data_IF_512191039038
#
_entry.id   IF_512191039038
#
_cell.length_a   1.000
_cell.length_b   1.000
_cell.length_c   1.000
_cell.angle_alpha   90.00
_cell.angle_beta   90.00
_cell.angle_gamma   90.00
#
_symmetry.space_group_name_H-M   'P 1'
#
loop_
_entity.id
_entity.type
_entity.pdbx_description
1 polymer ?
#
# COMPACT_ATOMS: atom_id res chain seq x y z
N UNK A 1 -65.60 23.75 34.84
CA UNK A 1 -65.67 22.86 34.90
C UNK A 1 -65.04 22.06 34.17
N UNK A 2 -64.39 20.78 34.39
CA UNK A 2 -63.71 19.08 34.00
C UNK A 2 -64.54 18.70 32.89
N UNK A 3 -63.91 18.54 31.66
CA UNK A 3 -62.82 17.49 31.00
C UNK A 3 -63.23 16.17 31.14
N UNK A 4 -63.76 15.52 29.74
CA UNK A 4 -63.26 14.53 29.42
C UNK A 4 -63.97 14.02 28.19
N UNK A 5 -63.09 13.93 26.24
CA UNK A 5 -62.80 12.57 25.72
C UNK A 5 -63.20 11.41 26.34
N UNK A 6 -63.71 10.56 25.14
CA UNK A 6 -63.23 9.39 24.13
C UNK A 6 -63.97 9.05 22.84
N UNK A 7 -63.32 8.86 21.83
CA UNK A 7 -62.22 8.20 20.91
C UNK A 7 -62.50 6.73 20.65
N UNK A 8 -62.37 6.64 18.94
CA UNK A 8 -61.99 5.87 18.39
C UNK A 8 -61.56 5.88 17.17
N UNK A 9 -60.85 6.07 16.17
CA UNK A 9 -59.85 5.59 15.32
C UNK A 9 -59.46 4.39 15.21
N UNK A 10 -60.06 3.28 14.58
CA UNK A 10 -59.67 1.85 14.42
C UNK A 10 -59.61 1.88 12.97
N UNK A 11 -58.61 2.65 12.64
CA UNK A 11 -58.02 2.23 11.09
C UNK A 11 -56.55 2.39 11.10
N UNK A 12 -55.49 2.09 11.79
CA UNK A 12 -54.32 2.47 10.83
C UNK A 12 -53.35 1.55 11.49
N UNK A 13 -53.76 0.22 11.63
CA UNK A 13 -52.46 -0.44 12.15
C UNK A 13 -52.03 -1.87 11.19
N UNK A 14 -52.02 -1.59 9.48
CA UNK A 14 -51.28 -2.49 8.63
C UNK A 14 -50.82 -2.44 8.15
N UNK A 15 -49.65 -1.21 8.02
CA UNK A 15 -48.69 -0.91 7.43
C UNK A 15 -47.95 -0.52 7.87
N UNK A 16 -47.34 -1.56 8.87
CA UNK A 16 -45.74 -1.05 9.83
C UNK A 16 -44.93 -2.76 9.68
N UNK A 17 -45.23 -3.85 8.60
CA UNK A 17 -44.39 -5.02 9.04
C UNK A 17 -43.92 -5.64 7.62
N UNK A 18 -43.32 -4.85 7.19
CA UNK A 18 -42.56 -4.63 6.08
C UNK A 18 -41.21 -3.85 5.98
N UNK A 19 -40.61 -3.49 7.07
CA UNK A 19 -39.15 -3.57 7.85
C UNK A 19 -38.73 -4.94 7.52
N UNK A 20 -38.55 -5.88 6.92
CA UNK A 20 -37.87 -6.82 6.94
C UNK A 20 -36.55 -6.18 6.90
N UNK A 21 -35.52 -7.01 8.13
CA UNK A 21 -34.25 -6.81 8.11
C UNK A 21 -34.11 -7.13 6.46
N UNK A 22 -33.25 -6.35 5.69
CA UNK A 22 -31.83 -6.66 4.78
C UNK A 22 -30.62 -6.52 5.90
N UNK A 23 -31.00 -7.91 6.73
CA UNK A 23 -29.33 -8.49 6.46
C UNK A 23 -28.46 -8.42 5.68
N UNK A 24 -27.63 -8.27 4.91
CA UNK A 24 -26.74 -8.21 4.47
C UNK A 24 -26.10 -9.98 4.84
N UNK A 25 -27.16 -10.69 3.97
CA UNK A 25 -26.41 -12.32 3.98
C UNK A 25 -25.20 -12.08 3.48
N UNK A 26 -24.34 -12.42 4.76
CA UNK A 26 -22.79 -12.79 4.53
C UNK A 26 -23.13 -14.14 3.83
N UNK A 27 -22.17 -14.38 3.10
CA UNK A 27 -21.85 -15.40 2.52
C UNK A 27 -21.05 -15.85 2.63
N UNK A 28 -22.04 -17.47 3.70
CA UNK A 28 -20.95 -18.26 4.37
C UNK A 28 -20.04 -19.23 3.52
N UNK A 29 -20.10 -19.28 2.94
CA UNK A 29 -19.11 -20.32 2.03
C UNK A 29 -18.11 -19.01 1.86
N UNK A 30 -18.12 -18.21 1.05
CA UNK A 30 -17.10 -16.89 1.16
C UNK A 30 -16.55 -16.67 2.27
N UNK A 31 -16.74 -16.45 3.35
CA UNK A 31 -16.39 -16.09 4.57
C UNK A 31 -15.74 -17.41 4.99
N UNK A 32 -15.96 -18.73 5.29
CA UNK A 32 -15.17 -19.52 5.23
C UNK A 32 -13.63 -19.80 4.58
N UNK A 33 -13.96 -19.51 3.51
CA UNK A 33 -12.58 -19.32 3.14
C UNK A 33 -11.39 -18.49 2.99
N UNK A 34 -12.16 -17.24 3.10
CA UNK A 34 -11.66 -16.13 3.54
C UNK A 34 -10.50 -16.21 5.30
N UNK A 35 -11.65 -16.85 5.53
CA UNK A 35 -11.39 -17.39 7.02
C UNK A 35 -9.73 -18.19 7.01
N UNK A 36 -10.02 -19.25 6.24
CA UNK A 36 -9.08 -20.36 5.93
C UNK A 36 -7.84 -19.95 5.15
N UNK A 37 -7.82 -18.36 4.51
CA UNK A 37 -7.01 -17.95 4.10
C UNK A 37 -6.27 -17.31 5.30
N UNK A 38 -6.63 -16.51 6.48
CA UNK A 38 -6.27 -15.20 6.90
C UNK A 38 -5.98 -15.91 8.19
N UNK A 39 -6.45 -17.56 8.70
CA UNK A 39 -5.89 -17.60 9.95
C UNK A 39 -4.67 -18.15 10.23
N UNK A 40 -4.11 -18.80 9.23
CA UNK A 40 -2.86 -19.29 9.39
C UNK A 40 -1.56 -18.42 9.56
N UNK A 41 -1.77 -16.93 8.27
CA UNK A 41 -0.96 -15.74 8.80
C UNK A 41 -1.13 -15.41 10.18
N UNK A 42 -1.95 -14.87 10.44
CA UNK A 42 -2.70 -14.70 11.89
C UNK A 42 -2.18 -14.92 13.06
N UNK A 43 -1.78 -16.80 12.85
CA UNK A 43 -1.32 -17.92 13.64
C UNK A 43 0.27 -17.56 13.67
N UNK A 44 0.97 -17.36 12.83
CA UNK A 44 1.95 -17.22 12.27
C UNK A 44 2.70 -15.84 12.73
N UNK A 45 1.71 -14.94 12.90
CA UNK A 45 1.92 -13.41 13.30
C UNK A 45 2.42 -12.89 12.17
N UNK A 46 2.19 -13.06 10.86
CA UNK A 46 2.66 -12.87 9.64
C UNK A 46 1.76 -11.65 9.52
N UNK A 47 0.33 -11.58 9.60
CA UNK A 47 -0.90 -10.50 9.58
C UNK A 47 -1.79 -10.59 10.88
N UNK A 48 -1.95 -8.88 10.95
CA UNK A 48 -2.71 -8.34 11.76
C UNK A 48 -3.74 -7.43 10.93
N UNK A 49 -4.68 -7.12 11.32
CA UNK A 49 -5.58 -6.13 10.16
C UNK A 49 -6.51 -6.63 9.70
N UNK A 50 -7.32 -6.38 8.67
CA UNK A 50 -8.66 -6.15 7.77
C UNK A 50 -9.15 -6.65 6.44
N UNK A 51 -9.60 -7.40 6.20
CA UNK A 51 -9.97 -7.93 5.03
C UNK A 51 -11.43 -7.75 4.61
N UNK A 52 -11.60 -6.97 3.48
CA UNK A 52 -13.07 -6.98 3.45
C UNK A 52 -13.37 -7.55 1.86
N UNK A 53 -14.46 -7.94 1.86
CA UNK A 53 -14.69 -8.60 0.16
C UNK A 53 -16.47 -8.20 0.28
N UNK A 54 -16.19 -7.55 -1.16
CA UNK A 54 -17.94 -6.82 -1.25
C UNK A 54 -18.13 -7.03 -2.46
N UNK A 55 -19.60 -6.88 -3.05
CA UNK A 55 -20.16 -7.01 -4.40
C UNK A 55 -20.84 -5.82 -4.71
N UNK A 56 -20.76 -4.65 -5.26
CA UNK A 56 -21.78 -3.47 -5.33
C UNK A 56 -21.67 -2.97 -3.78
N UNK A 57 -22.81 -2.84 -3.37
CA UNK A 57 -23.29 -2.31 -2.09
C UNK A 57 -23.76 -3.44 -1.04
N UNK A 58 -22.94 -4.68 -1.43
CA UNK A 58 -23.24 -6.01 -0.55
C UNK A 58 -22.10 -6.43 0.52
N UNK A 59 -21.58 -5.82 1.22
CA UNK A 59 -20.40 -6.56 2.07
C UNK A 59 -20.94 -8.16 1.88
N UNK A 60 -19.84 -8.97 1.62
CA UNK A 60 -19.91 -10.45 1.20
C UNK A 60 -19.57 -11.31 2.38
N UNK A 61 -18.08 -10.60 2.57
CA UNK A 61 -17.38 -11.29 3.76
C UNK A 61 -16.27 -10.05 4.46
N UNK A 62 -15.72 -10.46 5.23
CA UNK A 62 -14.72 -10.25 6.04
C UNK A 62 -14.22 -10.19 7.17
N UNK A 63 -12.86 -10.16 7.26
CA UNK A 63 -12.05 -10.35 9.09
C UNK A 63 -11.41 -8.99 9.63
N UNK A 64 -11.43 -8.83 11.06
CA UNK A 64 -10.89 -8.25 11.15
C UNK A 64 -10.28 -8.93 12.51
N UNK A 65 -8.64 -9.58 12.92
CA UNK A 65 -7.87 -10.46 13.16
C UNK A 65 -6.49 -9.62 13.69
N UNK A 66 -6.09 -10.48 14.83
CA UNK A 66 -5.05 -9.86 15.37
C UNK A 66 -5.04 -8.59 16.43
N UNK A 67 -3.65 -7.48 16.53
CA UNK A 67 -4.41 -6.33 17.46
C UNK A 67 -3.82 -5.04 16.33
N UNK A 68 -4.61 -3.84 16.83
CA UNK A 68 -4.27 -2.63 16.09
C UNK A 68 -3.11 -1.83 16.66
N UNK A 69 -2.53 -2.24 17.52
CA UNK A 69 -1.08 -1.66 18.35
C UNK A 69 -0.47 -3.01 19.00
N UNK A 70 0.36 -3.11 18.12
CA UNK A 70 1.77 -4.59 18.68
C UNK A 70 1.37 -4.69 19.96
N UNK A 71 1.61 -3.41 20.52
CA UNK A 71 1.92 -3.48 22.10
C UNK A 71 0.07 -3.81 22.91
N UNK A 72 -0.63 -3.04 22.22
CA UNK A 72 -2.12 -3.63 22.73
C UNK A 72 -2.33 -4.67 22.86
N UNK A 73 -4.14 -4.97 22.92
CA UNK A 73 -4.73 -5.95 23.26
C UNK A 73 -5.95 -5.54 22.64
N UNK A 74 -6.29 -4.79 21.79
CA UNK A 74 -7.78 -4.14 20.60
C UNK A 74 -7.81 -4.55 19.41
N UNK A 75 -8.55 -5.58 19.07
CA UNK A 75 -8.94 -5.78 17.61
C UNK A 75 -8.82 -4.68 16.81
N UNK A 76 -8.52 -5.11 15.18
CA UNK A 76 -8.94 -3.76 14.51
C UNK A 76 -10.57 -4.03 14.10
N UNK A 77 -11.06 -3.15 13.54
CA UNK A 77 -12.18 -2.75 12.95
C UNK A 77 -12.48 -2.38 11.72
N UNK A 78 -13.47 -2.78 10.98
CA UNK A 78 -13.56 -2.14 9.06
C UNK A 78 -13.18 -0.48 9.11
N UNK A 79 -13.53 -0.08 10.35
CA UNK A 79 -13.31 1.68 10.74
C UNK A 79 -12.00 1.88 10.99
N UNK A 80 -11.40 0.95 11.43
CA UNK A 80 -9.97 1.28 12.09
C UNK A 80 -9.09 2.14 11.23
N UNK A 81 -8.50 3.47 10.81
CA UNK A 81 -7.68 4.11 10.28
C UNK A 81 -6.36 3.46 9.96
N UNK A 82 -5.56 2.88 8.93
CA UNK A 82 -4.24 2.21 8.76
C UNK A 82 -3.73 3.18 7.69
N UNK A 83 -2.33 3.41 7.81
CA UNK A 83 -1.24 3.82 7.33
C UNK A 83 -1.44 3.09 5.73
N UNK A 84 -2.12 3.88 4.25
CA UNK A 84 -2.09 3.11 2.82
C UNK A 84 -0.84 3.34 1.86
N UNK A 85 -0.24 4.03 2.62
CA UNK A 85 1.14 4.29 1.42
C UNK A 85 0.83 4.35 0.77
N UNK A 86 1.97 3.47 -0.63
CA UNK A 86 1.45 4.35 -1.79
C UNK A 86 0.00 3.88 -2.72
N UNK A 87 -0.59 3.48 -1.54
CA UNK A 87 -2.05 3.26 -2.56
C UNK A 87 -2.74 4.69 -2.44
N UNK A 88 -1.91 5.64 -1.57
CA UNK A 88 -2.42 7.29 -1.93
C UNK A 88 -2.52 7.90 -3.44
N UNK A 89 -1.53 7.27 -4.20
CA UNK A 89 -1.56 7.49 -5.77
C UNK A 89 -2.39 7.72 -6.38
N UNK A 90 -3.48 6.71 -6.09
CA UNK A 90 -4.95 5.98 -6.53
C UNK A 90 -5.78 7.66 -6.78
N UNK A 91 -5.56 8.01 -5.29
CA UNK A 91 -6.17 9.49 -4.65
C UNK A 91 -5.59 10.76 -5.82
N UNK A 92 -4.21 10.80 -5.83
CA UNK A 92 -3.62 11.86 -6.29
C UNK A 92 -3.55 11.86 -7.98
N UNK A 93 -3.43 10.80 -8.73
CA UNK A 93 -3.81 10.69 -9.95
C UNK A 93 -5.32 10.69 -10.19
N UNK A 94 -6.46 10.74 -9.66
CA UNK A 94 -7.63 10.79 -9.58
C UNK A 94 -8.60 12.54 -9.90
N UNK A 95 -7.20 13.40 -8.53
CA UNK A 95 -7.52 14.76 -8.77
C UNK A 95 -7.01 15.20 -9.95
N UNK A 96 -6.05 15.06 -10.29
CA UNK A 96 -5.20 15.26 -11.45
C UNK A 96 -6.13 15.12 -12.55
N UNK A 97 -6.98 13.50 -12.98
CA UNK A 97 -8.09 13.55 -13.44
C UNK A 97 -9.13 14.46 -13.77
N UNK A 98 -9.63 14.98 -12.73
CA UNK A 98 -10.53 15.77 -12.16
C UNK A 98 -10.45 17.32 -12.56
N UNK A 99 -9.10 17.53 -12.41
CA UNK A 99 -8.43 19.17 -13.02
C UNK A 99 -8.52 19.07 -14.29
N UNK A 100 -8.52 17.99 -15.10
CA UNK A 100 -8.03 18.11 -16.29
C UNK A 100 -9.59 17.82 -17.00
N UNK A 101 -10.37 17.21 -16.50
CA UNK A 101 -11.77 17.15 -16.71
C UNK A 101 -12.25 18.77 -16.45
N UNK A 102 -11.95 19.34 -15.42
CA UNK A 102 -12.55 20.82 -15.33
C UNK A 102 -11.80 22.02 -15.96
N UNK A 103 -10.83 21.23 -16.78
CA UNK A 103 -10.38 22.55 -17.66
C UNK A 103 -9.14 23.10 -17.07
N UNK A 104 -8.76 23.09 -15.90
CA UNK A 104 -7.53 23.48 -15.10
C UNK A 104 -6.44 23.06 -15.35
N UNK A 105 -6.06 21.89 -15.91
CA UNK A 105 -5.11 21.79 -16.83
C UNK A 105 -5.32 20.72 -18.08
N UNK A 106 -3.60 20.75 -18.78
CA UNK A 106 -3.85 19.12 -19.86
C UNK A 106 -2.69 18.19 -19.47
N UNK A 107 -2.91 17.26 -19.91
CA UNK A 107 -1.61 16.30 -19.52
C UNK A 107 -0.46 16.34 -20.29
N UNK A 108 -0.79 17.11 -21.09
CA UNK A 108 0.41 17.31 -22.35
C UNK A 108 1.38 19.10 -21.62
N UNK A 109 0.28 18.86 -20.67
CA UNK A 109 1.17 20.30 -19.86
C UNK A 109 2.09 20.47 -19.05
N UNK A 110 3.60 20.95 -19.66
CA UNK A 110 4.37 20.82 -18.65
C UNK A 110 4.84 20.79 -17.24
N UNK A 111 5.46 20.65 -16.66
CA UNK A 111 5.75 20.53 -15.52
C UNK A 111 6.11 21.99 -14.73
N UNK A 112 6.76 22.59 -15.69
CA UNK A 112 7.42 24.35 -15.37
C UNK A 112 6.17 25.13 -15.30
N UNK A 113 5.27 24.75 -15.80
CA UNK A 113 4.02 25.74 -15.61
C UNK A 113 3.44 26.15 -14.69
N UNK A 114 3.61 24.54 -13.56
CA UNK A 114 3.13 24.44 -12.64
C UNK A 114 4.38 24.96 -11.27
N UNK A 115 5.30 24.19 -11.31
CA UNK A 115 6.40 24.11 -10.43
C UNK A 115 7.82 24.17 -11.19
N UNK A 116 8.06 25.62 -11.31
CA UNK A 116 9.24 25.95 -12.02
C UNK A 116 10.49 25.69 -10.94
N UNK A 117 11.55 25.33 -12.25
CA UNK A 117 13.11 25.05 -11.47
C UNK A 117 13.15 23.23 -10.96
N UNK A 118 12.57 23.02 -11.59
CA UNK A 118 12.35 21.19 -11.38
C UNK A 118 13.79 20.75 -12.51
N UNK A 119 14.54 20.08 -13.04
CA UNK A 119 15.35 19.73 -13.67
C UNK A 119 14.43 19.04 -14.51
N UNK A 120 14.70 19.49 -16.11
CA UNK A 120 14.19 19.21 -16.71
C UNK A 120 12.42 19.06 -16.95
N UNK A 121 12.14 20.15 -15.90
CA UNK A 121 10.72 20.59 -15.89
C UNK A 121 9.94 20.97 -17.23
N UNK A 122 11.06 21.48 -18.17
CA UNK A 122 10.29 22.55 -19.61
C UNK A 122 9.65 21.49 -20.54
N UNK A 123 10.43 19.73 -20.44
CA UNK A 123 10.20 19.05 -21.11
C UNK A 123 9.22 17.84 -20.68
N UNK A 124 9.23 17.69 -19.34
CA UNK A 124 8.70 16.82 -18.39
C UNK A 124 7.03 16.74 -18.34
N UNK A 125 6.21 16.00 -18.99
CA UNK A 125 5.05 16.48 -18.74
C UNK A 125 4.00 15.84 -17.57
N UNK A 126 2.63 16.56 -17.73
CA UNK A 126 1.36 15.71 -16.13
C UNK A 126 1.54 14.35 -16.47
N UNK A 127 1.49 13.87 -17.90
CA UNK A 127 1.24 12.80 -18.15
C UNK A 127 2.39 11.46 -17.95
N UNK A 128 3.82 12.13 -18.21
CA UNK A 128 5.21 11.23 -17.96
C UNK A 128 5.16 11.35 -16.34
N UNK A 129 4.62 12.28 -15.54
CA UNK A 129 4.69 11.81 -13.98
C UNK A 129 3.79 10.61 -13.27
N UNK A 130 2.81 10.78 -13.88
CA UNK A 130 1.35 10.03 -13.86
C UNK A 130 1.89 8.74 -14.11
N UNK A 131 2.91 8.56 -15.30
CA UNK A 131 3.24 6.91 -15.28
C UNK A 131 4.47 6.70 -15.37
N UNK A 132 5.24 7.37 -14.23
CA UNK A 132 6.31 6.92 -13.61
C UNK A 132 7.71 6.82 -14.72
N UNK A 133 7.21 8.08 -16.38
CA UNK A 133 8.28 8.20 -17.01
C UNK A 133 9.13 9.16 -17.33
N UNK A 134 8.65 10.65 -16.03
CA UNK A 134 9.33 11.85 -15.92
C UNK A 134 11.07 12.16 -15.73
N UNK A 135 11.64 10.66 -15.26
CA UNK A 135 12.69 10.95 -15.50
C UNK A 135 13.46 11.60 -13.94
N UNK A 136 12.71 11.81 -12.89
CA UNK A 136 12.77 12.68 -11.37
C UNK A 136 13.40 11.96 -10.55
N UNK A 137 14.46 12.60 -10.21
CA UNK A 137 15.51 12.26 -9.41
C UNK A 137 14.80 11.75 -8.17
N UNK A 138 15.53 10.83 -7.36
CA UNK A 138 15.35 9.82 -6.52
C UNK A 138 16.01 10.88 -5.05
N UNK A 139 15.62 11.45 -4.00
CA UNK A 139 16.57 11.75 -2.79
C UNK A 139 16.32 10.19 -1.65
N UNK A 140 17.28 10.10 -0.96
CA UNK A 140 17.69 9.39 0.01
C UNK A 140 16.50 9.62 1.23
N UNK A 141 15.64 8.54 1.37
CA UNK A 141 14.46 8.99 1.85
C UNK A 141 14.70 8.17 3.41
N UNK A 142 16.26 7.80 3.22
CA UNK A 142 16.15 7.09 4.94
C UNK A 142 16.60 7.90 5.94
N UNK A 143 16.50 9.19 5.48
CA UNK A 143 16.25 9.92 6.24
C UNK A 143 14.68 10.25 6.73
N UNK A 144 14.47 10.17 8.36
CA UNK A 144 13.25 9.81 9.23
C UNK A 144 12.65 11.40 8.81
N UNK A 145 13.63 12.55 8.99
CA UNK A 145 13.02 13.85 8.55
C UNK A 145 12.18 14.31 7.67
N UNK A 146 12.61 13.47 6.65
CA UNK A 146 11.94 13.80 5.07
C UNK A 146 10.27 13.79 4.88
N UNK A 147 10.09 12.76 5.69
CA UNK A 147 8.41 12.06 5.99
C UNK A 147 7.30 13.39 6.93
N UNK A 148 8.41 14.13 8.10
CA UNK A 148 7.74 15.20 8.06
C UNK A 148 8.11 16.81 7.91
N UNK A 149 8.52 16.58 6.20
CA UNK A 149 8.53 17.77 5.74
C UNK A 149 7.40 18.00 4.95
N UNK A 150 6.87 19.39 5.23
CA UNK A 150 5.86 20.45 4.16
C UNK A 150 6.35 19.98 2.76
N UNK A 151 5.40 19.83 2.17
CA UNK A 151 5.10 20.46 0.93
C UNK A 151 6.07 20.80 0.28
N UNK A 152 6.22 22.24 0.29
CA UNK A 152 7.56 23.08 -0.41
C UNK A 152 8.32 22.85 -0.09
N UNK A 153 9.03 21.97 1.04
CA UNK A 153 10.48 21.55 1.46
C UNK A 153 10.65 20.14 0.51
N UNK A 154 9.55 19.48 -0.06
CA UNK A 154 9.91 18.04 -0.09
C UNK A 154 10.13 18.54 -1.70
N UNK A 155 9.18 19.55 -2.38
CA UNK A 155 9.73 20.14 -3.64
C UNK A 155 11.09 21.01 -3.95
N UNK A 156 11.66 21.59 -3.03
CA UNK A 156 12.75 22.21 -2.86
C UNK A 156 13.98 21.13 -2.78
N UNK A 157 13.67 20.21 -2.16
CA UNK A 157 14.66 19.15 -2.27
C UNK A 157 14.74 18.28 -3.51
N UNK A 158 13.60 18.09 -4.38
CA UNK A 158 13.40 17.27 -5.49
C UNK A 158 14.17 18.35 -6.36
N UNK A 159 14.02 19.46 -6.16
CA UNK A 159 14.73 20.82 -7.76
C UNK A 159 16.20 20.71 -7.27
N UNK A 160 16.56 19.78 -5.99
CA UNK A 160 18.03 19.72 -6.37
C UNK A 160 19.22 18.73 -6.50
N UNK A 161 17.91 17.79 -6.93
CA UNK A 161 18.44 15.93 -7.19
C UNK A 161 19.04 16.57 -8.61
N UNK A 162 19.94 15.69 -9.19
CA UNK A 162 19.74 15.70 -10.42
C UNK A 162 18.77 14.28 -11.11
N UNK A 163 18.44 14.67 -12.50
CA UNK A 163 17.58 13.85 -13.40
C UNK A 163 18.00 12.54 -13.17
N UNK A 164 17.20 11.11 -13.30
CA UNK A 164 17.74 10.13 -13.06
C UNK A 164 17.59 9.83 -14.80
N UNK A 165 16.85 10.23 -15.60
CA UNK A 165 16.82 9.81 -17.09
C UNK A 165 16.17 10.99 -17.91
N UNK A 166 16.44 11.25 -19.35
CA UNK A 166 15.81 12.11 -20.18
C UNK A 166 14.30 11.47 -19.56
N UNK A 167 13.27 12.99 -20.05
CA UNK A 167 12.22 12.57 -19.69
C UNK A 167 11.27 11.48 -20.86
N UNK A 168 10.80 10.13 -20.40
CA UNK A 168 10.09 9.27 -21.51
C UNK A 168 11.14 8.31 -21.79
N UNK A 169 12.03 8.43 -21.88
CA UNK A 169 13.43 7.42 -22.23
C UNK A 169 13.34 5.91 -21.49
N UNK A 170 12.68 6.26 -20.40
CA UNK A 170 12.50 4.85 -19.67
C UNK A 170 11.28 5.09 -17.77
N UNK A 171 11.66 3.67 -17.90
CA UNK A 171 10.15 4.09 -16.75
C UNK A 171 11.14 3.70 -15.56
N UNK A 172 10.78 4.39 -14.29
CA UNK A 172 11.18 4.27 -12.57
C UNK A 172 9.91 4.63 -12.35
N UNK A 173 9.57 3.59 -11.10
CA UNK A 173 8.47 4.14 -9.92
C UNK A 173 8.71 4.89 -9.25
N UNK A 174 8.51 6.12 -9.01
CA UNK A 174 8.46 7.65 -8.45
C UNK A 174 7.50 8.28 -7.77
N UNK A 175 8.10 8.18 -6.21
CA UNK A 175 7.68 8.97 -5.25
C UNK A 175 7.20 10.40 -5.42
N UNK A 176 8.33 11.09 -5.72
CA UNK A 176 9.29 12.36 -5.79
C UNK A 176 7.90 12.84 -7.25
N UNK A 177 7.43 12.33 -8.37
CA UNK A 177 6.63 12.63 -9.28
C UNK A 177 5.28 12.86 -8.88
N UNK A 178 5.26 11.93 -8.00
CA UNK A 178 3.92 12.33 -7.38
C UNK A 178 3.45 13.51 -6.00
N UNK A 179 4.90 13.48 -5.47
CA UNK A 179 4.84 14.90 -4.85
C UNK A 179 4.18 16.27 -5.46
N UNK A 180 5.26 15.80 -6.59
CA UNK A 180 5.26 17.03 -7.43
C UNK A 180 3.37 16.91 -8.43
N UNK A 181 2.94 15.88 -8.37
CA UNK A 181 1.66 15.91 -8.83
C UNK A 181 1.04 16.50 -7.69
N UNK A 182 1.48 16.32 -6.50
CA UNK A 182 0.20 17.18 -5.32
C UNK A 182 0.37 18.42 -5.21
N UNK A 183 1.76 18.99 -5.47
CA UNK A 183 2.06 20.13 -6.00
C UNK A 183 1.16 20.88 -6.80
N UNK A 184 0.82 20.15 -8.46
CA UNK A 184 -0.03 20.39 -9.60
C UNK A 184 -1.56 20.73 -9.10
N UNK A 185 -1.66 19.63 -8.17
CA UNK A 185 -2.85 19.97 -7.73
C UNK A 185 -3.24 21.21 -6.79
N UNK A 186 -2.32 21.64 -6.27
CA UNK A 186 -2.88 22.80 -5.65
C UNK A 186 -2.42 24.44 -6.19
N UNK A 187 -2.00 23.42 -7.62
CA UNK A 187 -1.40 25.09 -8.09
C UNK A 187 -2.89 25.50 -8.94
N UNK A 188 -3.04 24.19 -9.51
CA UNK A 188 -4.48 23.71 -10.68
C UNK A 188 -5.57 24.81 -9.79
N UNK A 189 -5.39 23.87 -8.71
CA UNK A 189 -7.37 24.33 -7.85
C UNK A 189 -7.05 25.71 -7.29
N UNK A 190 -5.84 26.13 -6.91
CA UNK A 190 -5.89 27.29 -6.17
C UNK A 190 -6.30 27.11 -4.61
N UNK A 191 -6.39 25.58 -4.22
CA UNK A 191 -7.04 24.79 -2.66
C UNK A 191 -6.03 24.10 -2.41
N UNK A 192 -5.32 24.01 -0.61
CA UNK A 192 -4.32 22.70 -0.95
C UNK A 192 -5.55 21.44 -1.11
N UNK A 193 -3.94 21.22 -1.09
CA UNK A 193 -4.58 19.35 -1.55
C UNK A 193 -5.20 18.87 -0.65
N UNK A 194 -5.34 18.39 0.65
CA UNK A 194 -6.17 18.02 1.62
C UNK A 194 -7.54 18.46 1.48
N UNK A 195 -7.44 20.33 1.12
CA UNK A 195 -9.02 20.46 0.80
C UNK A 195 -9.40 20.32 -0.41
N UNK A 196 -9.03 20.34 -1.39
CA UNK A 196 -9.32 19.76 -2.75
C UNK A 196 -9.91 17.93 -2.69
N UNK A 197 -8.98 17.39 -2.09
CA UNK A 197 -9.09 15.88 -2.16
C UNK A 197 -10.89 15.74 -1.13
N UNK A 198 -10.77 16.45 0.03
CA UNK A 198 -11.88 16.64 0.86
C UNK A 198 -13.51 16.77 0.28
N UNK A 199 -13.17 17.96 -1.13
CA UNK A 199 -14.01 18.88 -1.75
C UNK A 199 -14.76 18.46 -2.87
N UNK A 200 -13.54 17.06 -4.11
CA UNK A 200 -14.41 16.57 -4.64
C UNK A 200 -14.34 15.27 -4.54
N UNK A 201 -13.89 14.24 -3.44
CA UNK A 201 -13.79 12.64 -3.03
C UNK A 201 -14.52 12.33 -1.80
N UNK A 202 -13.90 13.08 -0.78
CA UNK A 202 -14.11 12.51 0.38
C UNK A 202 -15.35 13.15 1.00
N UNK A 203 -15.62 13.92 0.90
CA UNK A 203 -17.29 15.03 1.19
C UNK A 203 -17.95 13.94 0.46
N UNK A 204 -18.10 14.08 -0.62
CA UNK A 204 -19.05 13.76 -1.76
C UNK A 204 -19.40 12.10 -1.18
N UNK A 205 -18.31 11.46 -1.03
CA UNK A 205 -18.41 9.79 -0.91
C UNK A 205 -18.73 9.67 0.78
N UNK A 206 -18.60 10.43 1.15
CA UNK A 206 -18.72 10.47 2.77
C UNK A 206 -17.66 9.33 3.52
N UNK A 207 -16.30 9.47 2.47
CA UNK A 207 -15.11 8.69 3.31
C UNK A 207 -14.64 9.56 4.43
N UNK A 208 -15.40 9.90 5.60
CA UNK A 208 -15.23 10.26 7.03
C UNK A 208 -13.97 9.95 7.51
N UNK A 209 -13.20 8.86 7.36
CA UNK A 209 -12.38 7.95 8.44
C UNK A 209 -10.92 8.07 6.88
N UNK A 210 -10.99 8.91 5.63
CA UNK A 210 -10.16 8.93 5.34
C UNK A 210 -9.60 10.25 5.21
N UNK A 211 -8.14 10.62 5.53
CA UNK A 211 -7.30 11.76 5.89
C UNK A 211 -5.79 12.09 5.36
N UNK A 212 -4.73 12.93 5.14
CA UNK A 212 -4.03 12.98 5.13
C UNK A 212 -3.59 12.55 6.24
N UNK A 213 -2.72 11.54 6.40
CA UNK A 213 -1.81 10.89 7.74
C UNK A 213 -1.17 12.13 8.49
N UNK A 214 -1.57 11.98 9.61
CA UNK A 214 -0.89 13.22 11.04
C UNK A 214 0.29 12.66 10.50
N UNK A 215 1.24 14.02 11.28
CA UNK A 215 2.83 13.84 11.49
C UNK A 215 2.77 13.44 12.90
N UNK A 216 2.91 12.59 13.18
CA UNK A 216 2.70 11.41 14.62
C UNK A 216 3.40 12.81 15.36
N UNK A 217 4.32 13.62 15.09
CA UNK A 217 4.83 14.72 16.40
C UNK A 217 3.35 15.55 16.87
N UNK A 218 2.41 16.31 15.85
CA UNK A 218 1.45 16.75 16.58
C UNK A 218 0.46 15.91 17.10
N UNK A 219 0.04 15.02 16.78
CA UNK A 219 -0.77 13.68 18.01
C UNK A 219 -1.35 12.49 17.31
N UNK A 220 -1.27 11.33 17.57
CA UNK A 220 -1.51 10.20 16.60
C UNK A 220 -3.00 10.37 16.58
N UNK A 221 -3.88 9.80 15.57
CA UNK A 221 -5.20 10.21 15.60
C UNK A 221 -6.23 8.83 16.41
N UNK A 222 -6.67 9.31 17.15
CA UNK A 222 -7.18 8.02 18.30
C UNK A 222 -7.97 6.56 17.73
N UNK A 223 -7.55 5.54 18.39
CA UNK A 223 -8.04 4.57 17.31
C UNK A 223 -7.39 4.38 16.06
N UNK A 224 -6.31 4.84 15.34
CA UNK A 224 -5.72 4.57 14.79
C UNK A 224 -4.50 3.16 14.78
N UNK A 225 -4.39 2.46 13.94
CA UNK A 225 -3.43 1.53 14.09
C UNK A 225 -2.16 1.75 13.84
N UNK A 226 -1.49 1.26 14.79
CA UNK A 226 0.43 1.30 14.80
C UNK A 226 0.81 0.07 14.57
N UNK A 227 2.07 0.44 13.20
CA UNK A 227 2.66 -0.29 12.33
C UNK A 227 3.71 -1.32 13.38
N UNK A 228 3.67 -2.67 12.82
CA UNK A 228 4.83 -3.34 13.26
C UNK A 228 5.44 -4.80 12.26
N UNK A 229 6.53 -4.68 12.65
CA UNK A 229 7.79 -5.42 11.58
C UNK A 229 7.04 -6.88 11.56
N UNK A 230 6.91 -8.17 11.17
CA UNK A 230 7.05 -9.65 11.53
C UNK A 230 8.39 -10.14 11.93
N UNK A 231 8.61 -10.58 12.49
CA UNK A 231 9.89 -11.55 12.99
C UNK A 231 9.67 -12.53 13.45
N UNK A 232 11.00 -13.44 12.70
CA UNK A 232 10.77 -15.11 12.77
C UNK A 232 10.60 -15.54 14.23
N UNK A 233 9.01 -16.68 14.06
CA UNK A 233 9.69 -17.25 15.60
C UNK A 233 9.21 -16.36 16.91
N UNK A 234 8.72 -14.71 16.62
CA UNK A 234 8.33 -13.76 17.66
C UNK A 234 7.31 -12.99 17.51
N UNK A 235 6.76 -11.85 18.12
CA UNK A 235 5.49 -11.28 18.23
C UNK A 235 6.31 -9.92 17.43
N UNK A 236 5.37 -9.12 16.76
CA UNK A 236 5.43 -8.24 15.82
C UNK A 236 6.40 -7.17 17.04
N UNK A 237 7.77 -6.72 16.39
CA UNK A 237 8.09 -5.25 17.34
C UNK A 237 7.30 -3.95 16.43
N UNK A 238 6.95 -3.47 17.35
CA UNK A 238 6.19 -1.95 17.02
C UNK A 238 7.52 -1.50 15.85
N UNK A 239 6.97 -0.58 15.40
CA UNK A 239 8.02 0.67 14.53
C UNK A 239 7.89 2.05 15.29
N UNK A 240 8.77 2.65 14.89
CA UNK A 240 8.33 4.40 15.67
C UNK A 240 7.39 4.74 14.72
N UNK A 241 6.63 5.44 15.46
CA UNK A 241 5.31 6.53 14.68
C UNK A 241 6.00 7.12 14.21
N UNK A 242 6.59 6.94 12.70
CA UNK A 242 6.92 7.99 11.59
C UNK A 242 5.69 7.93 11.05
N UNK A 243 5.06 9.02 11.26
CA UNK A 243 3.76 8.71 10.38
C UNK A 243 4.31 9.90 9.21
N UNK A 244 3.92 9.33 8.18
CA UNK A 244 5.56 9.68 7.02
C UNK A 244 4.59 10.25 5.63
N UNK A 245 4.07 11.47 5.62
CA UNK A 245 3.48 12.03 4.75
C UNK A 245 4.58 12.33 3.50
N UNK A 246 5.18 11.93 2.50
CA UNK A 246 5.45 11.90 1.25
C UNK A 246 3.79 12.31 0.59
N UNK A 247 3.44 13.38 0.66
CA UNK A 247 1.91 13.68 0.04
C UNK A 247 2.07 13.46 -1.31
N UNK A 248 0.97 13.31 -1.67
CA UNK A 248 0.89 12.76 -3.20
C UNK A 248 0.95 11.43 -3.50
N UNK A 249 2.10 11.21 -2.55
CA UNK A 249 2.78 9.59 -3.16
C UNK A 249 2.25 8.47 -2.03
N UNK A 250 2.69 9.03 -0.72
CA UNK A 250 2.19 8.14 0.00
C UNK A 250 1.36 8.41 1.59
N UNK A 251 1.08 9.77 1.78
CA UNK A 251 0.59 10.30 2.74
C UNK A 251 -0.81 10.51 2.95
N UNK A 252 -1.71 8.99 2.60
CA UNK A 252 -3.13 9.38 3.21
C UNK A 252 -3.23 7.98 4.36
N UNK A 253 -4.16 8.05 5.15
CA UNK A 253 -4.88 7.27 5.92
C UNK A 253 -6.06 6.98 5.30
N UNK A 254 -6.31 5.81 5.79
CA UNK A 254 -7.93 5.55 5.38
C UNK A 254 -8.15 4.36 6.04
N UNK A 255 -9.61 3.62 6.00
CA UNK A 255 -9.88 2.29 6.40
C UNK A 255 -11.03 1.62 5.39
N UNK A 256 -10.97 0.38 6.04
CA UNK A 256 -11.51 -0.94 5.05
C UNK A 256 -12.86 -0.26 4.03
N UNK A 257 -13.94 0.50 5.04
CA UNK A 257 -15.08 1.17 4.83
C UNK A 257 -14.83 1.97 3.67
N UNK A 258 -14.42 3.15 4.51
CA UNK A 258 -13.63 3.91 3.18
C UNK A 258 -13.05 3.71 1.66
N UNK A 259 -12.39 2.78 2.17
CA UNK A 259 -11.40 2.29 0.56
C UNK A 259 -12.35 2.07 -0.17
N UNK A 260 -13.60 1.18 -0.11
CA UNK A 260 -14.57 0.26 -0.44
C UNK A 260 -15.60 1.53 -1.20
N UNK A 261 -16.14 2.25 -0.36
CA UNK A 261 -16.86 3.16 -0.69
C UNK A 261 -16.33 3.98 -1.81
N UNK A 262 -14.75 4.22 -1.88
CA UNK A 262 -13.76 5.36 -3.02
C UNK A 262 -13.36 4.45 -4.22
N UNK A 263 -13.78 3.13 -4.11
CA UNK A 263 -13.68 2.41 -5.33
C UNK A 263 -15.09 2.23 -5.86
N UNK A 264 -15.87 2.60 -5.25
CA UNK A 264 -17.62 2.51 -5.74
C UNK A 264 -17.52 3.79 -6.54
N UNK A 265 -17.38 4.75 -5.88
CA UNK A 265 -17.00 5.92 -6.42
C UNK A 265 -16.57 6.30 -7.66
N UNK A 266 -15.37 5.89 -7.44
CA UNK A 266 -14.81 5.67 -9.15
C UNK A 266 -15.32 5.49 -10.21
N UNK A 267 -15.73 4.31 -9.93
CA UNK A 267 -16.45 3.29 -10.74
C UNK A 267 -17.66 3.86 -11.50
N UNK A 268 -18.44 4.17 -10.34
CA UNK A 268 -19.58 4.85 -10.60
C UNK A 268 -19.69 6.07 -11.93
N UNK A 269 -18.63 6.68 -12.21
CA UNK A 269 -18.26 7.59 -13.06
C UNK A 269 -18.81 9.23 -12.81
N UNK A 270 -19.45 9.14 -11.59
CA UNK A 270 -20.24 10.28 -10.92
C UNK A 270 -19.41 11.11 -10.67
N UNK A 271 -18.02 11.48 -10.26
CA UNK A 271 -17.54 11.80 -9.87
C UNK A 271 -15.68 12.09 -10.46
N UNK A 272 -15.46 11.23 -10.97
CA UNK A 272 -14.26 11.08 -12.10
C UNK A 272 -14.24 10.38 -13.24
N UNK A 273 -14.73 10.69 -14.34
CA UNK A 273 -14.47 9.63 -15.77
C UNK A 273 -13.32 8.61 -15.81
N UNK A 274 -13.49 7.49 -14.88
CA UNK A 274 -12.55 6.71 -14.71
C UNK A 274 -11.64 6.11 -15.64
N UNK A 275 -12.41 6.00 -17.55
CA UNK A 275 -11.76 5.57 -18.38
C UNK A 275 -10.55 6.76 -18.62
N UNK A 276 -10.29 7.63 -17.98
CA UNK A 276 -9.45 8.92 -18.49
C UNK A 276 -8.17 8.66 -17.67
N UNK A 277 -8.24 7.64 -16.49
CA UNK A 277 -6.92 7.15 -15.62
C UNK A 277 -6.55 6.00 -16.63
N UNK A 278 -5.49 6.17 -17.41
CA UNK A 278 -4.65 5.57 -18.50
C UNK A 278 -3.97 4.72 -17.39
N UNK A 279 -4.10 2.96 -17.38
CA UNK A 279 -2.84 2.39 -17.10
C UNK A 279 -1.45 3.17 -17.17
N UNK A 280 -0.46 3.52 -16.40
CA UNK A 280 -0.58 3.40 -14.52
C UNK A 280 -0.46 4.82 -13.94
N UNK A 281 -2.03 5.10 -14.26
CA UNK A 281 -1.94 6.53 -13.47
C UNK A 281 -2.85 6.02 -12.11
N UNK A 282 -1.60 5.53 -11.05
CA UNK A 282 -2.46 5.28 -9.53
C UNK A 282 -2.86 3.78 -9.45
N UNK A 283 -3.10 3.25 -11.01
CA UNK A 283 -3.81 1.93 -10.57
C UNK A 283 -2.87 0.53 -11.61
N UNK A 284 -2.90 -0.49 -10.86
CA UNK A 284 -2.50 -1.53 -12.31
C UNK A 284 -3.90 -1.82 -12.41
N UNK A 285 -3.61 -2.47 -13.40
CA UNK A 285 -4.57 -3.35 -14.54
C UNK A 285 -3.95 -4.91 -14.29
N UNK A 286 -4.69 -5.51 -13.96
CA UNK A 286 -4.14 -7.02 -13.54
C UNK A 286 -5.37 -7.81 -14.37
N UNK A 287 -5.27 -9.76 -14.59
CA UNK A 287 -6.32 -10.50 -14.26
C UNK A 287 -5.63 -11.47 -13.72
N UNK A 288 -6.93 -11.60 -12.50
CA UNK A 288 -6.15 -13.13 -12.06
C UNK A 288 -7.08 -14.09 -12.12
N UNK A 289 -6.86 -14.94 -12.25
CA UNK A 289 -8.31 -16.44 -12.76
C UNK A 289 -9.19 -16.27 -13.79
N UNK A 290 -8.88 -15.12 -14.50
CA UNK A 290 -9.98 -14.96 -15.73
C UNK A 290 -10.87 -13.80 -15.65
N UNK A 291 -10.39 -12.86 -14.45
CA UNK A 291 -11.53 -12.05 -13.98
C UNK A 291 -10.66 -10.57 -14.03
N UNK A 292 -10.22 -10.05 -15.17
CA UNK A 292 -10.12 -8.56 -14.89
C UNK A 292 -10.13 -7.27 -13.81
N UNK A 293 -8.92 -6.37 -13.35
CA UNK A 293 -9.29 -5.75 -12.40
C UNK A 293 -8.41 -4.69 -12.37
N UNK A 294 -8.68 -3.50 -11.85
CA UNK A 294 -8.31 -2.36 -11.58
C UNK A 294 -7.09 -2.45 -9.66
N UNK A 295 -6.51 -2.88 -9.57
CA UNK A 295 -5.70 -2.47 -8.32
C UNK A 295 -4.94 -1.12 -7.69
N UNK A 296 -4.30 -1.46 -6.50
CA UNK A 296 -3.39 -0.44 -5.99
C UNK A 296 -3.14 -1.44 -4.53
N UNK A 297 -1.76 -0.83 -4.50
CA UNK A 297 -0.76 -1.65 -3.39
C UNK A 297 -0.33 -0.51 -2.64
N UNK A 298 -0.10 -0.74 -1.33
CA UNK A 298 0.98 0.14 -0.33
C UNK A 298 1.84 -0.77 0.56
N UNK A 299 3.11 -0.47 0.62
CA UNK A 299 3.58 -0.41 1.55
C UNK A 299 4.66 0.59 2.35
N UNK A 300 4.68 0.94 3.60
CA UNK A 300 5.31 1.87 4.15
C UNK A 300 6.05 0.89 5.74
N UNK A 301 7.05 1.19 6.77
CA UNK A 301 7.48 0.40 7.43
C UNK A 301 6.19 -0.01 8.36
N UNK A 302 6.03 -0.91 8.29
CA UNK A 302 5.07 -1.63 9.96
C UNK A 302 3.53 -1.61 9.06
N UNK A 303 3.43 -1.08 7.98
CA UNK A 303 2.43 -1.02 6.97
C UNK A 303 2.12 -1.78 5.94
N UNK A 304 0.53 -2.45 5.63
CA UNK A 304 1.05 -3.06 4.07
C UNK A 304 -0.43 -2.44 3.78
N UNK A 305 -1.11 -2.22 2.32
CA UNK A 305 -2.62 -1.84 2.22
C UNK A 305 -2.51 -2.06 0.79
N UNK A 306 -4.12 -3.15 0.51
CA UNK A 306 -4.35 -3.18 -1.18
C UNK A 306 -5.87 -2.95 -1.11
N UNK A 307 -6.08 -2.67 -2.50
CA UNK A 307 -7.49 -2.54 -2.62
C UNK A 307 -7.56 -2.86 -3.99
N UNK A 308 -8.44 -3.68 -4.62
CA UNK A 308 -9.02 -4.16 -5.67
C UNK A 308 -10.45 -4.37 -6.55
N UNK A 309 -10.68 -3.59 -7.90
CA UNK A 309 -12.05 -3.76 -8.64
C UNK A 309 -11.46 -3.98 -8.93
N UNK A 310 -12.86 -5.40 -9.55
CA UNK A 310 -12.97 -6.48 -10.77
C UNK A 310 -14.16 -5.73 -11.20
N UNK A 311 -13.77 -6.32 -12.50
CA UNK A 311 -14.85 -6.12 -13.62
C UNK A 311 -16.31 -6.60 -13.16
N UNK A 312 -16.41 -7.39 -12.88
CA UNK A 312 -17.97 -8.20 -12.20
C UNK A 312 -18.19 -7.66 -11.57
N UNK A 313 -17.90 -6.32 -10.52
CA UNK A 313 -18.29 -5.61 -9.92
C UNK A 313 -18.01 -6.19 -8.33
N UNK A 314 -16.47 -6.75 -7.96
CA UNK A 314 -16.10 -7.49 -7.26
C UNK A 314 -15.44 -6.44 -6.17
N UNK A 315 -15.13 -6.34 -4.58
CA UNK A 315 -14.07 -5.36 -4.17
C UNK A 315 -13.31 -6.12 -2.94
N UNK A 316 -12.13 -5.88 -3.34
CA UNK A 316 -11.17 -6.49 -1.90
C UNK A 316 -10.61 -5.38 -1.88
N UNK A 317 -10.32 -5.43 -0.42
CA UNK A 317 -9.66 -4.70 0.59
C UNK A 317 -8.84 -5.43 1.57
N UNK A 318 -7.28 -5.65 1.64
CA UNK A 318 -6.36 -5.55 2.51
C UNK A 318 -5.76 -4.49 3.36
N UNK A 319 -5.72 -4.04 4.68
CA UNK A 319 -5.21 -3.44 5.69
C UNK A 319 -4.85 -4.14 6.75
N UNK A 320 -3.17 -3.78 6.71
CA UNK A 320 -2.39 -4.85 7.78
C UNK A 320 -1.17 -3.97 8.63
N UNK A 321 -1.50 -3.81 9.83
CA UNK A 321 -0.55 -3.14 10.68
C UNK A 321 0.73 -4.19 10.69
N UNK A 322 0.69 -5.55 9.93
CA UNK A 322 2.00 -6.32 10.32
C UNK A 322 2.54 -6.11 8.85
N UNK A 323 3.50 -5.79 8.59
CA UNK A 323 4.88 -5.61 7.40
C UNK A 323 5.21 -7.37 6.87
N UNK A 324 5.12 -7.77 6.33
CA UNK A 324 5.32 -9.30 5.73
C UNK A 324 5.07 -9.86 4.32
N UNK A 325 5.92 -10.73 3.70
CA UNK A 325 5.80 -11.48 2.49
C UNK A 325 4.72 -11.51 1.98
N UNK A 326 3.19 -11.53 2.68
CA UNK A 326 1.96 -12.20 2.99
C UNK A 326 1.18 -10.96 1.98
N UNK A 327 2.11 -9.39 1.63
CA UNK A 327 1.72 -8.37 0.78
C UNK A 327 1.92 -8.74 -0.50
N UNK A 328 2.84 -9.55 -1.22
CA UNK A 328 2.87 -9.90 -2.38
C UNK A 328 2.05 -11.30 -2.69
N UNK A 329 1.18 -12.03 -1.84
CA UNK A 329 0.33 -12.82 -2.51
C UNK A 329 -1.11 -12.34 -2.42
N UNK A 330 -1.76 -10.95 -1.89
CA UNK A 330 -3.25 -10.51 -1.64
C UNK A 330 -3.85 -9.91 -3.44
N UNK A 331 -3.25 -9.85 -4.57
CA UNK A 331 -3.80 -9.50 -5.32
C UNK A 331 -4.02 -11.48 -5.99
N UNK A 332 -3.57 -12.47 -5.92
CA UNK A 332 -3.74 -13.76 -6.46
C UNK A 332 -4.64 -14.42 -5.81
N UNK A 333 -4.35 -13.77 -4.13
CA UNK A 333 -4.79 -15.22 -2.86
C UNK A 333 -6.49 -14.79 -2.79
N UNK A 334 -6.67 -13.45 -2.92
CA UNK A 334 -7.84 -12.97 -3.14
C UNK A 334 -9.14 -13.18 -4.33
N UNK A 335 -7.94 -13.63 -5.19
CA UNK A 335 -8.48 -13.45 -6.41
C UNK A 335 -9.33 -15.12 -6.14
N UNK A 336 -8.19 -16.23 -5.92
CA UNK A 336 -8.49 -17.47 -5.76
C UNK A 336 -9.51 -17.84 -4.30
N UNK A 337 -9.26 -16.94 -3.29
CA UNK A 337 -10.59 -16.46 -2.16
C UNK A 337 -12.73 -16.70 -2.82
N UNK A 338 -11.95 -15.95 -3.80
CA UNK A 338 -13.26 -15.37 -4.49
C UNK A 338 -13.92 -15.91 -5.79
N UNK A 339 -13.24 -16.64 -6.27
CA UNK A 339 -13.40 -17.35 -7.79
C UNK A 339 -13.31 -18.78 -7.46
N UNK A 340 -12.32 -19.44 -6.69
CA UNK A 340 -12.05 -20.23 -6.90
C UNK A 340 -10.51 -20.67 -7.19
N UNK A 341 -9.70 -21.71 -6.81
CA UNK A 341 -8.34 -21.71 -6.99
C UNK A 341 -7.03 -21.65 -5.55
N UNK A 342 -5.91 -22.03 -5.87
CA UNK A 342 -5.30 -22.62 -4.36
C UNK A 342 -5.17 -21.09 -3.78
N UNK A 343 -4.98 -21.21 -2.42
CA UNK A 343 -4.95 -20.04 -1.42
C UNK A 343 -3.25 -20.26 -0.83
N UNK A 344 -2.38 -19.73 -1.01
CA UNK A 344 -1.05 -19.30 -0.20
C UNK A 344 -1.20 -19.58 1.19
N UNK A 345 -0.06 -20.27 1.71
CA UNK A 345 -0.10 -20.84 3.25
C UNK A 345 1.15 -20.16 3.71
N UNK A 346 1.29 -19.37 4.60
CA UNK A 346 2.63 -19.05 5.13
C UNK A 346 3.64 -20.09 5.22
N UNK A 347 4.85 -19.30 4.56
CA UNK A 347 5.69 -20.42 4.59
C UNK A 347 6.78 -20.89 5.62
N UNK A 348 7.01 -22.39 5.53
CA UNK A 348 7.14 -22.85 6.64
C UNK A 348 8.69 -23.12 7.26
N UNK A 349 9.52 -21.86 7.32
CA UNK A 349 10.53 -21.29 7.66
C UNK A 349 10.63 -21.46 9.25
N UNK A 350 11.64 -21.92 9.59
CA UNK A 350 12.04 -21.41 10.74
C UNK A 350 13.86 -20.97 10.96
N UNK A 351 13.71 -20.21 12.10
CA UNK A 351 15.25 -19.66 12.09
C UNK A 351 16.08 -20.43 12.53
N UNK A 352 17.69 -20.93 12.17
CA UNK A 352 18.54 -21.66 13.13
C UNK A 352 19.66 -20.46 13.32
N UNK A 353 20.33 -21.02 14.82
CA UNK A 353 21.14 -20.53 14.93
C UNK A 353 22.31 -20.51 14.35
N UNK A 354 22.75 -19.22 13.96
CA UNK A 354 24.36 -19.38 13.24
C UNK A 354 25.20 -19.48 14.42
N UNK A 355 26.47 -20.02 14.19
CA UNK A 355 27.59 -20.32 14.96
C UNK A 355 28.79 -18.78 14.87
N UNK A 356 28.58 -18.73 13.45
CA UNK A 356 29.50 -17.78 12.54
C UNK A 356 29.23 -16.25 12.95
N UNK A 357 30.33 -15.43 12.34
CA UNK A 357 30.10 -14.11 12.13
C UNK A 357 29.66 -13.12 10.71
N UNK A 358 28.28 -12.93 10.80
CA UNK A 358 27.24 -12.30 9.53
C UNK A 358 28.61 -10.74 8.81
N UNK A 359 29.48 -10.68 9.67
CA UNK A 359 30.47 -9.76 8.70
C UNK A 359 30.76 -9.98 7.35
N UNK A 360 31.21 -11.28 7.19
CA UNK A 360 31.52 -11.53 5.54
C UNK A 360 30.57 -11.79 5.05
N UNK A 361 29.47 -11.47 4.76
CA UNK A 361 27.93 -11.64 3.97
C UNK A 361 28.03 -10.06 3.87
N UNK A 362 28.12 -9.04 4.51
CA UNK A 362 27.65 -7.72 4.82
C UNK A 362 28.45 -7.05 2.71
N UNK A 363 27.92 -6.14 2.09
CA UNK A 363 28.29 -5.83 1.27
C UNK A 363 27.19 -5.03 0.14
N UNK A 364 27.77 -4.79 -0.76
CA UNK A 364 27.22 -4.69 -2.07
C UNK A 364 26.97 -5.93 -2.97
N UNK A 365 25.70 -5.96 -3.64
CA UNK A 365 25.39 -6.71 -4.69
C UNK A 365 24.83 -6.53 -5.78
N UNK A 366 25.45 -6.41 -6.99
CA UNK A 366 24.44 -6.07 -8.04
C UNK A 366 23.91 -7.03 -8.81
N UNK A 367 23.03 -6.73 -9.52
CA UNK A 367 22.16 -7.77 -10.66
C UNK A 367 22.50 -7.15 -12.17
N UNK A 368 22.38 -7.73 -13.43
CA UNK A 368 22.41 -7.10 -14.64
C UNK A 368 20.99 -7.14 -14.61
N UNK A 369 20.20 -7.94 -14.36
CA UNK A 369 18.82 -8.21 -14.41
C UNK A 369 17.97 -7.00 -13.45
N UNK A 370 18.69 -6.33 -12.65
CA UNK A 370 18.33 -5.43 -11.42
C UNK A 370 18.54 -4.18 -11.03
N UNK A 371 18.78 -3.00 -11.65
CA UNK A 371 19.09 -1.40 -11.92
C UNK A 371 19.46 -1.22 -10.31
N UNK A 372 18.87 -1.37 -8.88
CA UNK A 372 18.68 -1.02 -7.72
C UNK A 372 20.00 -2.71 -7.27
N UNK A 373 21.16 -1.98 -6.54
CA UNK A 373 21.87 -3.30 -5.79
C UNK A 373 21.19 -3.58 -4.43
N UNK A 374 21.81 -4.62 -3.66
CA UNK A 374 21.05 -5.50 -2.86
C UNK A 374 22.56 -5.03 -1.67
N UNK A 375 22.05 -4.00 -0.98
CA UNK A 375 23.44 -3.87 0.32
C UNK A 375 22.68 -4.41 1.42
N UNK A 376 23.79 -4.97 1.77
CA UNK A 376 23.93 -6.21 3.04
C UNK A 376 24.38 -5.50 4.19
N UNK A 377 23.80 -5.74 4.96
CA UNK A 377 24.74 -4.87 6.54
C UNK A 377 23.97 -5.55 7.71
N UNK A 378 25.84 -6.12 8.02
CA UNK A 378 25.71 -6.49 9.47
C UNK A 378 24.84 -5.48 10.87
N UNK A 379 24.15 -5.47 11.41
CA UNK A 379 23.92 -4.73 12.58
C UNK A 379 23.32 -5.85 13.96
N UNK A 380 24.42 -5.47 14.65
CA UNK A 380 24.62 -6.34 15.75
C UNK A 380 24.79 -8.20 15.35
N UNK A 381 23.38 -8.74 15.83
CA UNK A 381 23.68 -10.15 15.45
C UNK A 381 22.67 -10.34 14.01
N UNK A 382 22.03 -9.59 13.39
CA UNK A 382 21.04 -9.61 12.59
C UNK A 382 21.81 -9.47 11.45
N UNK A 383 21.68 -9.98 10.45
CA UNK A 383 21.93 -8.80 8.40
C UNK A 383 20.91 -8.51 8.23
N UNK A 384 20.73 -6.98 7.93
CA UNK A 384 19.87 -6.84 7.25
C UNK A 384 20.09 -6.24 6.08
N UNK A 385 18.78 -6.68 5.17
CA UNK A 385 18.99 -6.33 4.00
C UNK A 385 18.16 -4.97 2.83
N UNK A 386 18.92 -4.08 1.99
CA UNK A 386 18.20 -2.62 1.65
C UNK A 386 18.61 -2.79 0.17
N UNK A 387 17.63 -2.44 -0.31
CA UNK A 387 17.41 -2.31 -2.05
C UNK A 387 17.78 -0.63 -2.82
N UNK A 388 19.10 -0.39 -3.26
CA UNK A 388 19.41 0.58 -3.37
C UNK A 388 19.23 1.54 -2.68
N UNK A 389 18.70 2.90 -2.26
CA UNK A 389 19.04 3.89 -2.04
C UNK A 389 16.99 3.68 -1.09
N UNK A 390 16.89 2.76 -0.86
CA UNK A 390 15.11 2.65 -0.45
C UNK A 390 14.89 2.48 1.37
N UNK A 391 14.47 3.13 1.95
CA UNK A 391 14.98 3.03 3.30
C UNK A 391 14.57 2.35 4.01
N UNK A 392 13.94 0.90 3.56
CA UNK A 392 13.18 -0.21 4.50
C UNK A 392 14.15 -1.05 4.41
N UNK A 393 14.92 -1.68 5.63
CA UNK A 393 16.00 -2.66 6.39
C UNK A 393 14.60 -3.28 6.27
N UNK A 394 15.39 -4.20 5.81
CA UNK A 394 14.61 -5.80 5.91
C UNK A 394 15.56 -6.69 6.82
N UNK A 395 15.19 -7.18 7.92
CA UNK A 395 15.90 -8.13 8.83
C UNK A 395 15.85 -9.69 8.36
N UNK A 396 17.13 -9.80 8.20
CA UNK A 396 17.04 -11.52 7.14
C UNK A 396 17.16 -12.40 8.68
N UNK A 397 16.27 -13.41 8.11
CA UNK A 397 16.72 -14.56 9.30
C UNK A 397 17.07 -15.81 8.60
N UNK A 398 18.19 -16.34 9.26
CA UNK A 398 18.97 -17.01 8.62
C UNK A 398 18.25 -18.66 8.86
N UNK A 399 18.63 -19.04 7.84
CA UNK A 399 17.78 -20.65 7.78
C UNK A 399 18.84 -21.58 7.14
N UNK A 400 19.89 -21.37 7.32
CA UNK A 400 21.14 -22.65 7.14
C UNK A 400 22.77 -21.34 6.93
N UNK A 401 23.84 -21.96 6.55
CA UNK A 401 25.02 -21.45 6.82
C UNK A 401 25.12 -20.06 5.72
N UNK A 402 24.62 -20.17 5.16
CA UNK A 402 24.98 -18.93 3.91
C UNK A 402 23.45 -18.98 2.95
N UNK A 403 22.40 -19.32 3.79
CA UNK A 403 21.22 -18.72 3.09
C UNK A 403 20.45 -18.34 4.23
N UNK A 404 19.52 -17.52 3.79
CA UNK A 404 18.84 -16.08 5.01
C UNK A 404 17.13 -16.03 4.22
N UNK A 405 16.16 -16.09 5.01
CA UNK A 405 15.02 -16.02 4.27
C UNK A 405 14.31 -14.51 4.84
N UNK A 406 13.91 -13.81 3.90
CA UNK A 406 13.30 -12.41 4.14
C UNK A 406 11.30 -12.42 4.67
N UNK A 407 11.26 -12.19 5.71
CA UNK A 407 9.68 -12.23 6.16
C UNK A 407 8.91 -11.27 5.34
N UNK A 408 9.35 -10.29 5.00
CA UNK A 408 9.13 -9.34 4.33
C UNK A 408 8.53 -9.31 2.57
N UNK A 409 9.06 -10.13 2.24
CA UNK A 409 9.05 -10.48 0.53
C UNK A 409 8.96 -12.05 0.58
N UNK A 410 9.21 -12.68 1.23
CA UNK A 410 9.40 -14.52 1.52
C UNK A 410 9.79 -15.11 0.22
N UNK A 411 11.44 -14.02 0.02
CA UNK A 411 12.87 -14.68 -0.40
C UNK A 411 13.72 -15.03 0.31
N UNK A 412 14.22 -16.28 -0.41
CA UNK A 412 15.83 -16.69 -0.28
C UNK A 412 16.86 -16.53 -0.70
N UNK A 413 17.52 -15.61 0.07
CA UNK A 413 18.97 -15.43 -0.38
C UNK A 413 19.87 -16.26 0.04
N UNK A 414 20.51 -16.81 -1.18
CA UNK A 414 21.99 -17.88 -0.81
C UNK A 414 23.47 -17.61 -1.61
N UNK A 415 23.92 -17.17 -0.13
CA UNK A 415 25.93 -16.66 -0.22
C UNK A 415 26.20 -17.63 -1.48
N UNK A 416 26.96 -17.30 -2.40
CA UNK A 416 27.65 -18.24 -3.35
C UNK A 416 29.26 -17.92 -2.75
N UNK A 417 29.92 -18.47 -2.48
CA UNK A 417 31.85 -18.72 -2.24
C UNK A 417 32.53 -19.35 -3.40
N UNK A 418 33.85 -18.71 -3.60
CA UNK A 418 34.70 -19.57 -4.15
C UNK A 418 35.36 -20.91 -3.75
N UNK A 419 36.19 -21.40 -3.90
CA UNK A 419 36.97 -22.52 -3.73
C UNK A 419 38.13 -22.52 -2.61
N UNK A 420 38.43 -20.70 -2.26
CA UNK A 420 38.64 -20.62 -0.95
C UNK A 420 38.06 -19.94 0.08
N UNK A 421 36.64 -20.07 0.12
CA UNK A 421 35.39 -19.44 0.95
C UNK A 421 34.99 -18.26 0.91
N UNK A 422 35.38 -17.36 -0.02
CA UNK A 422 35.13 -15.81 -0.04
C UNK A 422 33.80 -16.02 -0.78
N UNK A 423 32.97 -14.89 -0.37
CA UNK A 423 31.60 -14.38 -0.94
C UNK A 423 32.11 -13.84 -2.13
N UNK A 424 31.25 -14.37 -3.02
CA UNK A 424 31.75 -14.19 -4.53
C UNK A 424 30.02 -13.21 -4.71
N UNK A 425 29.01 -13.31 -4.21
CA UNK A 425 27.85 -12.89 -4.53
C UNK A 425 26.55 -13.81 -3.66
N UNK A 426 25.56 -13.91 -4.70
CA UNK A 426 24.30 -14.55 -3.59
C UNK A 426 23.15 -14.95 -4.98
N UNK A 427 22.42 -15.50 -4.46
CA UNK A 427 21.09 -16.18 -5.55
C UNK A 427 19.94 -15.37 -4.60
N UNK A 428 19.23 -14.96 -5.00
CA UNK A 428 17.85 -14.48 -4.73
C UNK A 428 16.18 -15.46 -4.91
N UNK A 429 15.87 -16.00 -4.61
CA UNK A 429 14.85 -17.30 -5.45
C UNK A 429 13.24 -16.82 -4.64
N UNK A 430 12.52 -18.13 -4.42
CA UNK A 430 11.38 -18.41 -3.63
C UNK A 430 12.11 -19.46 -3.03
N UNK A 431 11.16 -20.05 -2.11
CA UNK A 431 12.17 -20.70 -0.75
C UNK A 431 11.53 -22.55 -1.26
N UNK A 432 10.46 -22.70 -2.38
CA UNK A 432 10.13 -23.73 -3.40
C UNK A 432 11.31 -24.48 -3.95
N UNK A 433 12.34 -23.40 -3.98
CA UNK A 433 13.21 -23.56 -4.91
C UNK A 433 13.08 -23.71 -6.50
N UNK A 434 12.07 -23.12 -7.05
CA UNK A 434 12.08 -23.12 -8.34
C UNK A 434 12.84 -22.67 -8.98
N UNK A 435 14.35 -22.76 -9.76
CA UNK A 435 15.22 -21.98 -10.80
C UNK A 435 14.57 -20.88 -11.77
N UNK A 436 13.35 -21.41 -12.11
CA UNK A 436 12.64 -20.11 -12.97
C UNK A 436 12.42 -18.83 -12.35
N UNK A 437 13.38 -18.68 -11.33
CA UNK A 437 12.49 -17.50 -10.78
C UNK A 437 14.09 -16.88 -10.04
N UNK A 438 15.10 -17.61 -9.90
CA UNK A 438 15.96 -17.11 -9.45
C UNK A 438 16.82 -15.99 -10.27
N UNK A 439 17.20 -15.01 -9.46
CA UNK A 439 18.03 -13.60 -9.76
C UNK A 439 19.51 -13.59 -9.23
N UNK A 440 20.32 -13.59 -10.17
CA UNK A 440 21.60 -13.73 -9.52
C UNK A 440 22.35 -12.22 -9.21
N UNK A 441 22.92 -12.52 -8.09
CA UNK A 441 23.69 -10.81 -8.21
C UNK A 441 25.54 -11.10 -7.35
N UNK A 442 26.32 -10.41 -7.97
CA UNK A 442 27.96 -10.52 -8.18
C UNK A 442 28.00 -9.69 -7.04
N UNK A 443 29.34 -10.12 -5.94
CA UNK A 443 29.82 -8.80 -5.24
C UNK A 443 30.48 -7.92 -5.64
N UNK A 444 30.53 -6.68 -4.92
CA UNK A 444 31.09 -5.83 -5.47
C UNK A 444 32.21 -5.03 -5.04
#
# INVERSE_FOLDING_TARGET
MRVRTVGSCAALVLLVTAVQAISAQRDTALQRRLDAYVKPYTAARLFSGVVLIAKGDTLLAHVAVGRRDPAGRVAPTLVTPFHIASLSKAFTAALVVKLAQEGHLSFDDTLAKFVPGIPNGERITIDQLLRHTAGIGEFDTSRPYLEALPLDQLVALIAKVPAGFPPGSNDQYSNEGYILLARIVERASGLSYGEYLRRVFLAPLALRSTAIAAIAAIQPRPGAAHGGKAVMGGAPVSVPRHEAPLLGASGLSSTATDLWGWMRGVRSRRIVDYTALRYPYGWGRRNYLGHPLMEQSGSVEGFGSYMASYEDGYYAVVLSNVQSGMMGRWGPDLAAVLFGGEISTPPPVEAVRLPQSLAELAGSYKSPDIGNPLIMERRGDRLWLTWGSFPFWQPLSPIGRDRFFSLSDYSVFSFLRDGAGRVTGLKMGQIDGTEAQTVSFVRQ
#
